data_IF_250298132830
#
_entry.id   IF_250298132830
#
_cell.length_a   1.000
_cell.length_b   1.000
_cell.length_c   1.000
_cell.angle_alpha   90.00
_cell.angle_beta   90.00
_cell.angle_gamma   90.00
#
_symmetry.space_group_name_H-M   'P 1'
#
loop_
_entity.id
_entity.type
_entity.pdbx_description
1 polymer ?
#
# COMPACT_ATOMS: atom_id res chain seq x y z
N UNK A 1 -27.40 -34.36 -12.78
CA UNK A 1 -26.37 -33.38 -11.88
C UNK A 1 -25.57 -32.62 -13.05
N UNK A 2 -26.47 -31.37 -13.29
CA UNK A 2 -26.13 -30.15 -14.84
C UNK A 2 -25.06 -29.71 -13.77
N UNK A 3 -23.82 -29.80 -14.07
CA UNK A 3 -23.01 -28.81 -13.59
C UNK A 3 -22.57 -27.29 -14.12
N UNK A 4 -23.50 -26.34 -13.40
CA UNK A 4 -23.30 -24.93 -13.66
C UNK A 4 -22.17 -24.46 -14.79
N UNK A 5 -21.82 -24.01 -15.90
CA UNK A 5 -20.56 -23.40 -16.11
C UNK A 5 -20.58 -22.30 -15.30
N UNK A 6 -19.01 -22.27 -14.90
CA UNK A 6 -18.59 -20.76 -14.60
C UNK A 6 -18.68 -19.91 -15.26
N UNK A 7 -18.98 -18.73 -14.78
CA UNK A 7 -19.61 -17.77 -15.03
C UNK A 7 -18.31 -17.06 -15.79
N UNK A 8 -18.52 -17.07 -17.51
CA UNK A 8 -17.58 -16.88 -18.76
C UNK A 8 -16.97 -15.23 -18.04
N UNK A 9 -15.63 -14.88 -17.48
CA UNK A 9 -15.28 -13.67 -17.47
C UNK A 9 -15.50 -12.64 -18.63
N UNK A 10 -16.20 -11.55 -18.79
CA UNK A 10 -16.14 -10.93 -19.81
C UNK A 10 -14.83 -10.70 -20.57
N UNK A 11 -14.40 -10.08 -21.66
CA UNK A 11 -13.12 -9.95 -21.98
C UNK A 11 -12.30 -8.68 -21.23
N UNK A 12 -12.96 -7.95 -20.65
CA UNK A 12 -11.69 -7.01 -20.39
C UNK A 12 -11.60 -7.48 -18.79
N UNK A 13 -11.94 -8.02 -18.16
CA UNK A 13 -11.84 -8.73 -16.58
C UNK A 13 -10.43 -9.64 -16.89
N UNK A 14 -11.23 -10.53 -18.27
CA UNK A 14 -9.65 -11.99 -18.73
C UNK A 14 -8.56 -10.85 -18.87
N UNK A 15 -8.40 -9.37 -19.80
CA UNK A 15 -7.36 -9.28 -20.21
C UNK A 15 -6.50 -8.29 -18.66
N UNK A 16 -7.32 -8.02 -17.96
CA UNK A 16 -6.83 -7.25 -16.58
C UNK A 16 -6.71 -8.39 -15.78
N UNK A 17 -7.01 -9.98 -15.68
CA UNK A 17 -6.29 -10.59 -15.00
C UNK A 17 -4.95 -11.28 -15.50
N UNK A 18 -4.89 -11.60 -16.90
CA UNK A 18 -3.83 -11.88 -17.96
C UNK A 18 -2.73 -10.87 -17.37
N UNK A 19 -3.32 -9.64 -17.18
CA UNK A 19 -2.16 -8.54 -17.13
C UNK A 19 -1.55 -8.59 -15.82
N UNK A 20 -2.19 -8.31 -15.42
CA UNK A 20 -1.71 -9.02 -13.19
C UNK A 20 -1.08 -10.70 -13.35
N UNK A 21 -1.38 -11.52 -13.96
CA UNK A 21 -0.66 -12.21 -13.78
C UNK A 21 0.72 -12.16 -14.42
N UNK A 22 1.00 -11.52 -15.56
CA UNK A 22 2.27 -11.58 -16.19
C UNK A 22 2.74 -10.24 -15.80
N UNK A 23 2.39 -9.20 -14.82
CA UNK A 23 3.32 -8.22 -14.12
C UNK A 23 3.70 -9.05 -12.90
N UNK A 24 2.95 -10.39 -12.20
CA UNK A 24 3.50 -11.11 -10.90
C UNK A 24 4.94 -11.99 -11.65
N UNK A 25 4.53 -12.66 -12.48
CA UNK A 25 5.39 -14.02 -12.83
C UNK A 25 6.70 -13.07 -13.32
N UNK A 26 7.06 -11.71 -14.46
CA UNK A 26 7.61 -11.28 -15.54
C UNK A 26 8.07 -9.98 -15.34
N UNK A 27 6.91 -9.05 -13.99
CA UNK A 27 7.27 -7.68 -14.38
C UNK A 27 7.27 -7.23 -15.30
N UNK A 28 6.97 -5.75 -15.12
CA UNK A 28 6.53 -4.63 -15.65
C UNK A 28 6.78 -4.50 -17.37
N UNK A 29 8.11 -4.76 -17.62
CA UNK A 29 8.47 -4.95 -18.94
C UNK A 29 7.90 -6.32 -19.54
N UNK A 30 6.79 -7.02 -18.90
CA UNK A 30 5.96 -8.03 -19.73
C UNK A 30 4.62 -7.70 -20.03
N UNK A 31 4.57 -6.70 -19.47
CA UNK A 31 3.08 -5.83 -19.52
C UNK A 31 3.30 -4.97 -21.15
N UNK A 32 3.19 -6.04 -22.08
CA UNK A 32 3.33 -5.47 -23.61
C UNK A 32 2.03 -5.36 -24.49
N UNK A 33 1.23 -4.81 -25.09
CA UNK A 33 0.48 -5.38 -26.04
C UNK A 33 -0.50 -7.13 -26.36
N UNK A 34 0.78 -6.91 -27.27
CA UNK A 34 0.85 -8.61 -27.60
C UNK A 34 1.28 -9.52 -26.69
N UNK A 35 1.90 -9.39 -25.52
CA UNK A 35 2.11 -10.60 -24.53
C UNK A 35 0.70 -10.43 -23.45
N UNK A 36 -0.02 -9.18 -23.29
CA UNK A 36 -0.88 -9.15 -22.83
C UNK A 36 -2.27 -9.77 -23.50
N UNK A 37 -2.46 -9.45 -25.04
CA UNK A 37 -3.24 -10.45 -26.15
C UNK A 37 -3.49 -11.36 -25.86
N UNK A 38 -2.22 -11.85 -26.22
CA UNK A 38 -2.03 -13.58 -26.18
C UNK A 38 -2.57 -14.39 -25.20
N UNK A 39 -1.82 -13.31 -24.17
CA UNK A 39 -2.36 -14.35 -22.27
C UNK A 39 -3.48 -14.16 -22.17
N UNK A 40 -4.29 -13.61 -22.58
CA UNK A 40 -5.77 -13.30 -22.72
C UNK A 40 -6.56 -14.17 -23.75
N UNK A 41 -5.76 -14.70 -24.76
CA UNK A 41 -6.66 -15.01 -25.92
C UNK A 41 -7.12 -14.40 -27.03
N UNK A 42 -6.86 -13.03 -26.74
CA UNK A 42 -7.47 -12.02 -27.47
C UNK A 42 -6.41 -11.57 -28.40
N UNK A 43 -7.78 -10.60 -29.25
CA UNK A 43 -6.68 -9.83 -30.38
C UNK A 43 -6.02 -8.86 -29.27
N UNK A 44 -5.00 -8.02 -30.12
CA UNK A 44 -4.48 -6.77 -29.57
C UNK A 44 -5.80 -5.12 -29.76
N UNK A 45 -6.54 -6.06 -30.45
CA UNK A 45 -7.14 -4.69 -30.75
C UNK A 45 -8.22 -4.22 -29.49
N UNK A 46 -8.34 -5.48 -28.76
CA UNK A 46 -9.19 -5.42 -27.45
C UNK A 46 -8.13 -4.55 -26.37
N UNK A 47 -7.23 -4.88 -26.24
CA UNK A 47 -6.84 -3.78 -25.89
C UNK A 47 -7.06 -2.27 -25.75
N UNK A 48 -7.02 -1.83 -27.11
CA UNK A 48 -7.16 -0.55 -27.61
C UNK A 48 -9.04 -0.39 -27.23
N UNK A 49 -9.80 -1.10 -27.63
CA UNK A 49 -11.31 -1.35 -27.44
C UNK A 49 -11.67 -1.18 -25.44
N UNK A 50 -11.03 -1.96 -24.72
CA UNK A 50 -11.24 -1.95 -23.61
C UNK A 50 -10.69 -1.24 -22.68
N UNK A 51 -9.61 -0.58 -22.86
CA UNK A 51 -8.72 0.18 -22.01
C UNK A 51 -8.25 1.70 -22.47
N UNK A 52 -8.71 2.02 -24.00
CA UNK A 52 -7.67 2.77 -24.43
C UNK A 52 -6.35 3.07 -25.05
N UNK A 53 -5.83 1.80 -24.73
CA UNK A 53 -4.45 1.29 -24.84
C UNK A 53 -3.43 0.75 -23.66
N UNK A 54 -2.53 0.93 -23.74
CA UNK A 54 -1.62 -0.10 -22.19
C UNK A 54 -1.81 0.86 -21.28
N UNK A 55 -1.50 2.78 -21.52
CA UNK A 55 -1.65 3.13 -20.39
C UNK A 55 -2.86 3.06 -19.09
N UNK A 56 -3.99 2.61 -20.16
CA UNK A 56 -5.33 2.94 -19.33
C UNK A 56 -4.98 1.09 -19.00
N UNK A 57 -4.91 0.20 -19.63
CA UNK A 57 -4.77 -1.06 -18.68
C UNK A 57 -3.86 -1.03 -17.93
N UNK A 58 -2.86 -0.30 -17.91
CA UNK A 58 -1.53 -0.32 -16.54
C UNK A 58 -2.11 0.31 -15.36
N UNK A 59 -2.84 1.90 -15.67
CA UNK A 59 -3.72 2.52 -14.64
C UNK A 59 -4.92 1.05 -13.89
N UNK A 60 -5.42 0.48 -14.90
CA UNK A 60 -6.34 -0.26 -13.83
C UNK A 60 -5.40 -1.89 -13.23
N UNK A 61 -4.34 -2.10 -13.57
CA UNK A 61 -3.90 -3.09 -12.94
C UNK A 61 -2.84 -2.16 -11.75
N UNK A 62 -2.71 -1.06 -11.38
CA UNK A 62 -2.46 -0.14 -10.48
C UNK A 62 -3.17 0.04 -9.86
N UNK A 63 -4.63 0.39 -9.98
CA UNK A 63 -5.75 0.35 -9.07
C UNK A 63 -6.17 -1.39 -8.40
N UNK A 64 -5.79 -2.18 -9.28
CA UNK A 64 -6.02 -3.70 -8.52
C UNK A 64 -4.61 -3.75 -7.50
N UNK A 65 -4.07 -3.63 -7.71
CA UNK A 65 -2.60 -3.38 -6.95
C UNK A 65 -3.33 -2.90 -5.81
N UNK A 66 -4.04 -1.64 -5.68
CA UNK A 66 -4.52 -0.55 -4.37
C UNK A 66 -4.87 -1.25 -3.62
N UNK A 67 -6.47 -2.03 -4.43
CA UNK A 67 -6.95 -2.63 -4.01
C UNK A 67 -6.49 -3.99 -3.33
N UNK A 68 -6.12 -4.99 -3.42
CA UNK A 68 -5.57 -5.74 -2.54
C UNK A 68 -4.00 -5.32 -1.48
N UNK A 69 -4.00 -4.12 -1.71
CA UNK A 69 -2.93 -3.45 -0.85
C UNK A 69 -4.00 -2.52 0.01
N UNK A 70 -4.76 -2.22 -0.20
CA UNK A 70 -5.80 -1.72 1.14
C UNK A 70 -6.42 -3.14 1.70
N UNK A 71 -6.77 -4.50 1.09
CA UNK A 71 -7.03 -5.63 1.94
C UNK A 71 -6.09 -5.79 2.32
N UNK A 72 -4.84 -5.95 2.08
CA UNK A 72 -3.86 -6.27 3.13
C UNK A 72 -3.08 -5.27 4.64
N UNK A 73 -3.64 -4.05 4.17
CA UNK A 73 -3.42 -3.20 5.36
C UNK A 73 -4.45 -3.26 6.53
N UNK A 74 -5.83 -3.68 6.32
CA UNK A 74 -7.18 -4.03 6.64
C UNK A 74 -6.91 -5.06 7.88
N UNK A 75 -6.33 -4.45 9.41
CA UNK A 75 -5.92 -5.29 10.52
C UNK A 75 -6.88 -4.72 11.59
N UNK A 76 -7.71 -5.82 12.42
CA UNK A 76 -8.50 -5.51 13.74
C UNK A 76 -7.87 -4.26 14.28
N UNK A 77 -8.61 -2.93 14.76
CA UNK A 77 -8.30 -2.02 16.00
C UNK A 77 -8.25 -3.05 17.47
N UNK A 78 -7.04 -2.81 17.99
CA UNK A 78 -7.16 -3.10 19.43
C UNK A 78 -7.25 -1.87 20.32
N UNK A 79 -6.81 -2.22 22.23
CA UNK A 79 -6.92 -0.54 22.82
C UNK A 79 -5.82 0.07 22.82
N UNK A 80 -4.83 -0.45 22.03
CA UNK A 80 -3.53 0.16 22.06
C UNK A 80 -3.17 1.13 20.28
N UNK A 81 -3.49 2.11 19.94
CA UNK A 81 -3.44 2.27 18.44
C UNK A 81 -1.81 2.68 18.12
N UNK A 82 -0.88 2.13 19.35
CA UNK A 82 0.59 2.70 18.87
C UNK A 82 0.86 1.26 18.41
N UNK A 83 0.25 -0.13 19.21
CA UNK A 83 0.60 -1.23 18.38
C UNK A 83 0.12 -1.17 17.28
N UNK A 84 -1.27 -1.17 16.78
CA UNK A 84 -1.64 -0.99 15.66
C UNK A 84 -0.84 -0.44 14.60
N UNK A 85 -0.46 0.83 14.89
CA UNK A 85 0.64 1.49 14.40
C UNK A 85 1.66 0.42 13.50
N UNK A 86 2.30 -0.15 14.63
CA UNK A 86 3.66 -1.12 14.10
C UNK A 86 2.84 -2.44 13.29
N UNK A 87 1.48 -2.68 13.75
CA UNK A 87 0.85 -3.95 12.76
C UNK A 87 0.64 -3.27 11.31
N UNK A 88 -0.14 -2.70 11.19
CA UNK A 88 -0.32 -1.76 9.94
C UNK A 88 0.83 -1.82 9.47
N UNK A 89 2.72 -1.22 9.70
CA UNK A 89 3.31 -1.16 8.88
C UNK A 89 3.73 -2.37 8.96
N UNK A 90 3.89 -3.58 9.82
CA UNK A 90 4.17 -5.16 9.68
C UNK A 90 3.42 -5.72 7.94
N UNK A 91 2.11 -5.47 8.22
CA UNK A 91 0.92 -5.84 6.89
C UNK A 91 2.14 -5.25 5.81
N UNK A 92 1.60 -3.68 6.26
CA UNK A 92 2.44 -2.68 4.74
C UNK A 92 3.50 -3.47 3.94
N UNK A 93 4.72 -3.81 5.00
CA UNK A 93 6.03 -4.35 4.60
C UNK A 93 5.61 -5.62 3.91
N UNK A 94 4.95 -6.53 4.50
CA UNK A 94 4.79 -7.91 4.48
C UNK A 94 4.29 -8.05 2.91
N UNK A 95 2.92 -7.11 2.19
CA UNK A 95 2.42 -6.93 1.10
C UNK A 95 3.43 -6.58 -0.31
N UNK A 96 3.89 -5.50 0.77
CA UNK A 96 5.44 -5.29 -0.39
C UNK A 96 6.35 -6.14 -0.92
N UNK A 97 7.00 -6.84 0.13
CA UNK A 97 8.34 -7.83 -0.13
C UNK A 97 7.20 -9.36 -0.80
N UNK A 98 6.02 -9.37 -0.74
CA UNK A 98 5.15 -10.63 -1.07
C UNK A 98 5.00 -10.10 -2.45
N UNK A 99 4.70 -8.95 -3.04
CA UNK A 99 3.93 -8.64 -4.62
C UNK A 99 5.03 -7.54 -4.95
N UNK A 100 6.07 -7.62 -4.87
CA UNK A 100 7.11 -6.78 -5.72
C UNK A 100 6.94 -5.86 -6.60
N UNK A 101 6.84 -6.94 -7.76
CA UNK A 101 6.46 -5.70 -9.36
C UNK A 101 5.22 -5.80 -8.88
N UNK A 102 4.15 -6.05 -8.58
CA UNK A 102 3.15 -4.97 -7.74
C UNK A 102 2.78 -3.84 -7.50
N UNK A 103 3.83 -3.70 -6.00
CA UNK A 103 3.95 -2.80 -5.48
C UNK A 103 5.05 -1.54 -6.10
N UNK A 104 6.30 -1.96 -7.07
CA UNK A 104 6.57 -0.89 -7.83
C UNK A 104 5.67 -0.30 -9.09
N UNK A 105 4.91 -0.96 -9.21
CA UNK A 105 3.83 -0.35 -10.08
C UNK A 105 3.14 0.69 -9.98
N UNK A 106 2.09 0.16 -8.74
CA UNK A 106 1.38 0.80 -7.88
C UNK A 106 1.81 2.44 -7.54
N UNK A 107 3.17 2.43 -7.13
CA UNK A 107 3.87 3.56 -6.34
C UNK A 107 4.63 4.19 -7.92
N UNK A 108 4.41 4.00 -9.18
CA UNK A 108 5.14 4.45 -10.20
C UNK A 108 6.52 4.24 -10.14
N UNK A 109 7.02 3.50 -9.13
CA UNK A 109 8.62 2.92 -9.48
C UNK A 109 8.70 2.60 -10.99
N UNK A 110 8.22 1.95 -11.51
CA UNK A 110 8.45 1.04 -12.79
C UNK A 110 7.52 0.97 -13.41
N UNK A 111 7.59 1.73 -15.13
CA UNK A 111 6.47 1.71 -16.02
C UNK A 111 7.01 1.77 -17.99
N UNK A 112 7.27 0.94 -18.33
CA UNK A 112 7.33 0.86 -19.91
C UNK A 112 6.72 2.52 -20.64
N UNK A 113 5.14 2.38 -20.09
CA UNK A 113 4.56 3.26 -20.80
C UNK A 113 4.21 4.89 -19.58
N UNK A 114 5.29 4.82 -18.91
CA UNK A 114 5.08 5.99 -18.06
C UNK A 114 4.71 6.00 -16.50
N UNK A 115 4.61 7.08 -15.61
CA UNK A 115 3.97 6.68 -13.97
C UNK A 115 3.09 8.08 -14.47
N UNK A 116 1.82 7.31 -14.41
CA UNK A 116 0.26 8.00 -13.80
C UNK A 116 0.86 8.31 -12.32
N UNK A 117 1.40 9.59 -12.38
CA UNK A 117 2.08 10.07 -10.60
C UNK A 117 0.40 10.77 -10.41
N UNK A 118 -0.09 10.86 -8.88
CA UNK A 118 -1.11 11.47 -8.39
C UNK A 118 -1.22 13.15 -8.89
N UNK A 119 -2.50 13.36 -9.28
CA UNK A 119 -2.15 14.83 -9.56
C UNK A 119 -2.44 15.67 -8.86
N UNK A 120 -3.16 15.18 -7.59
CA UNK A 120 -3.60 15.81 -5.67
C UNK A 120 -2.91 15.81 -4.90
N UNK A 121 -2.30 16.68 -4.05
CA UNK A 121 -1.67 16.62 -2.94
C UNK A 121 -2.81 15.87 -1.94
N UNK A 122 -2.60 14.96 -1.12
CA UNK A 122 -3.37 14.47 -0.45
C UNK A 122 -3.09 14.69 1.33
N UNK A 123 -1.72 16.29 1.21
CA UNK A 123 -2.21 16.52 2.67
C UNK A 123 -2.91 17.61 2.43
N UNK A 124 -3.94 18.01 1.50
CA UNK A 124 -4.50 19.29 1.61
C UNK A 124 -6.29 18.70 1.72
N UNK A 125 -6.32 17.45 2.05
CA UNK A 125 -7.49 16.52 2.09
C UNK A 125 -8.33 16.65 3.44
N UNK A 126 -9.44 16.76 4.18
CA UNK A 126 -9.64 15.95 4.79
C UNK A 126 -9.72 14.52 5.46
N UNK A 127 -9.75 14.13 6.62
CA UNK A 127 -9.32 12.84 7.33
C UNK A 127 -10.68 12.00 6.36
N UNK A 128 -11.88 13.01 6.39
CA UNK A 128 -13.13 12.30 5.80
C UNK A 128 -13.16 11.95 4.52
N UNK A 129 -12.20 12.99 3.38
CA UNK A 129 -12.07 12.72 2.32
C UNK A 129 -11.00 11.53 1.57
N UNK A 130 -10.10 11.14 2.63
CA UNK A 130 -8.81 10.46 2.68
C UNK A 130 -9.82 9.22 2.98
N UNK A 131 -10.69 9.00 3.58
CA UNK A 131 -11.44 7.45 3.69
C UNK A 131 -12.20 7.11 3.08
N UNK A 132 -12.71 8.11 1.83
CA UNK A 132 -13.60 7.65 0.82
C UNK A 132 -12.36 7.52 -0.31
N UNK A 133 -11.76 8.21 -1.06
CA UNK A 133 -11.01 8.19 -1.84
C UNK A 133 -9.15 7.50 -2.17
N UNK A 134 -8.76 7.32 -0.72
CA UNK A 134 -7.36 6.60 -0.55
C UNK A 134 -7.88 5.61 0.37
N UNK A 135 -8.55 4.58 0.45
CA UNK A 135 -8.52 3.83 1.94
C UNK A 135 -7.41 2.93 2.08
N UNK A 136 -6.48 3.01 0.72
CA UNK A 136 -4.93 2.19 1.62
C UNK A 136 -4.02 3.23 2.47
N UNK A 137 -4.14 4.52 2.09
CA UNK A 137 -3.74 5.44 3.43
C UNK A 137 -4.56 6.01 4.11
N UNK A 138 -5.75 5.65 4.15
CA UNK A 138 -7.31 5.85 5.28
C UNK A 138 -6.45 4.97 6.93
N UNK A 139 -6.31 4.15 6.40
CA UNK A 139 -5.21 2.77 7.49
C UNK A 139 -4.21 3.98 8.19
N UNK A 140 -3.04 4.34 7.74
CA UNK A 140 -2.39 5.10 8.44
C UNK A 140 -2.56 6.35 9.24
N UNK A 141 -3.69 7.25 8.44
CA UNK A 141 -4.28 8.14 9.15
C UNK A 141 -5.05 7.82 10.24
N UNK A 142 -6.34 6.80 9.85
CA UNK A 142 -6.86 6.10 11.15
C UNK A 142 -6.29 6.22 12.44
N UNK A 143 -4.77 5.29 12.15
CA UNK A 143 -4.00 5.10 13.50
C UNK A 143 -4.00 5.82 14.27
N UNK A 144 -2.94 7.31 13.25
CA UNK A 144 -2.63 8.45 13.67
C UNK A 144 -3.85 9.01 14.94
N UNK A 145 -4.69 9.20 13.72
CA UNK A 145 -6.22 10.10 14.55
C UNK A 145 -6.27 9.33 16.46
N UNK A 146 -6.58 7.90 15.99
CA UNK A 146 -6.33 7.19 17.47
C UNK A 146 -5.39 7.50 18.27
N UNK A 147 -4.07 7.78 18.12
CA UNK A 147 -2.96 7.88 18.66
C UNK A 147 -2.90 9.80 19.36
N UNK A 148 -3.46 10.41 18.51
CA UNK A 148 -3.96 11.50 19.12
C UNK A 148 -4.81 11.77 20.13
N UNK A 149 -6.01 11.07 19.90
CA UNK A 149 -7.08 11.19 20.98
C UNK A 149 -7.04 10.35 21.71
N UNK A 150 -5.91 9.00 21.66
CA UNK A 150 -5.80 8.17 22.95
C UNK A 150 -4.41 9.32 23.77
N UNK A 151 -3.76 10.54 23.25
CA UNK A 151 -3.13 11.10 24.05
C UNK A 151 -1.75 10.49 23.82
N UNK A 152 -1.38 9.60 22.91
CA UNK A 152 0.10 9.06 22.52
C UNK A 152 0.33 9.62 21.76
N UNK A 153 -0.11 10.53 21.12
CA UNK A 153 0.48 11.90 20.04
C UNK A 153 0.20 13.14 20.45
N UNK A 154 0.85 13.97 20.79
CA UNK A 154 0.99 15.36 21.32
C UNK A 154 0.91 16.75 20.90
N UNK A 155 1.53 16.47 19.41
CA UNK A 155 2.04 16.95 18.53
C UNK A 155 1.09 17.40 17.54
N UNK A 156 0.55 18.20 17.55
CA UNK A 156 -0.82 19.33 16.89
C UNK A 156 -2.34 18.55 17.86
N UNK A 157 -3.23 18.83 16.64
CA UNK A 157 -4.70 18.52 17.38
C UNK A 157 -5.33 17.21 16.66
N UNK A 158 -5.96 16.28 17.54
CA UNK A 158 -6.81 15.31 16.71
C UNK A 158 -8.04 15.98 15.85
N UNK A 159 -8.73 17.38 16.20
CA UNK A 159 -9.83 17.90 15.52
C UNK A 159 -9.04 18.70 14.55
N UNK A 160 -7.44 18.55 14.53
CA UNK A 160 -7.18 19.39 13.39
C UNK A 160 -6.68 18.24 12.06
N UNK A 161 -7.54 18.17 11.25
CA UNK A 161 -7.35 16.99 10.37
C UNK A 161 -5.98 17.32 9.32
N UNK A 162 -5.15 19.01 9.05
CA UNK A 162 -4.28 18.74 8.79
C UNK A 162 -2.84 18.49 9.73
N UNK A 163 -3.03 18.49 10.45
CA UNK A 163 -2.31 17.59 11.69
C UNK A 163 -2.40 16.50 11.63
N UNK A 164 -2.98 15.89 11.71
CA UNK A 164 -3.64 14.64 11.78
C UNK A 164 -3.03 13.87 10.45
N UNK A 165 -3.67 14.35 9.25
CA UNK A 165 -2.74 13.58 8.05
C UNK A 165 -1.53 14.47 7.53
N UNK A 166 -0.78 15.18 7.89
CA UNK A 166 0.59 15.63 7.96
C UNK A 166 1.30 14.59 8.60
N UNK A 167 1.06 14.41 10.15
CA UNK A 167 1.45 13.26 10.52
C UNK A 167 1.50 11.75 10.39
N UNK A 168 0.40 11.55 9.93
CA UNK A 168 0.30 10.12 9.19
C UNK A 168 1.57 9.96 7.96
N UNK A 169 1.46 11.46 7.17
CA UNK A 169 1.89 11.32 5.83
C UNK A 169 3.78 11.17 6.65
N UNK A 170 4.15 11.73 7.77
CA UNK A 170 5.59 11.25 8.28
C UNK A 170 6.11 9.59 8.41
N UNK A 171 4.73 9.01 8.93
CA UNK A 171 5.05 7.48 9.07
C UNK A 171 5.12 6.88 7.96
N UNK A 172 4.00 7.43 6.55
CA UNK A 172 4.19 6.61 5.28
C UNK A 172 5.31 6.84 4.39
N UNK A 173 5.92 8.34 4.57
CA UNK A 173 7.22 8.57 4.07
C UNK A 173 8.58 7.54 4.76
N UNK A 174 8.10 7.60 5.66
CA UNK A 174 9.19 6.51 6.30
C UNK A 174 9.02 5.06 6.06
N UNK A 175 8.09 4.59 6.16
CA UNK A 175 7.75 3.17 5.73
C UNK A 175 7.81 2.60 4.13
N UNK A 176 7.31 3.54 3.64
CA UNK A 176 7.54 3.66 2.29
C UNK A 176 8.90 3.61 1.49
N UNK A 177 9.66 5.13 2.03
CA UNK A 177 11.48 5.18 1.76
C UNK A 177 12.07 3.36 2.57
N UNK A 178 12.11 2.69 3.56
CA UNK A 178 12.75 1.39 4.21
C UNK A 178 11.86 0.49 2.82
N UNK A 179 11.34 0.34 2.60
CA UNK A 179 10.59 -0.97 1.99
C UNK A 179 11.13 -0.49 0.60
N UNK A 180 10.99 0.64 0.01
CA UNK A 180 11.43 0.89 -1.37
C UNK A 180 13.18 0.50 -1.57
N UNK A 181 14.30 0.87 0.00
CA UNK A 181 15.41 0.32 -0.22
C UNK A 181 15.59 -0.79 0.01
N UNK A 182 14.57 -1.92 0.51
CA UNK A 182 14.69 -3.19 1.14
C UNK A 182 14.44 -3.96 -0.36
N UNK A 183 13.19 -3.57 -0.99
CA UNK A 183 13.33 -3.96 -2.21
C UNK A 183 13.71 -3.86 -3.33
N UNK A 184 14.91 -3.35 -3.19
CA UNK A 184 16.24 -2.67 -4.05
C UNK A 184 17.66 -3.49 -3.23
N UNK A 185 17.05 -4.32 -2.33
CA UNK A 185 18.76 -4.92 -1.64
C UNK A 185 19.32 -4.49 -1.04
N UNK A 186 18.96 -2.68 -0.68
CA UNK A 186 20.13 -2.14 0.56
C UNK A 186 19.97 -2.81 1.96
N UNK A 187 18.70 -3.09 1.96
CA UNK A 187 18.28 -3.89 3.39
C UNK A 187 18.31 -5.38 4.07
N UNK A 188 18.98 -5.85 2.58
CA UNK A 188 18.99 -7.43 2.90
C UNK A 188 17.61 -8.34 2.79
N UNK A 189 17.39 -9.64 2.81
CA UNK A 189 16.06 -10.02 2.67
C UNK A 189 15.40 -10.87 3.84
N UNK A 190 16.53 -11.07 4.89
CA UNK A 190 16.38 -11.46 6.26
C UNK A 190 15.67 -11.12 7.13
N UNK A 191 15.12 -9.60 6.97
CA UNK A 191 14.67 -8.93 7.56
C UNK A 191 15.14 -8.61 8.64
N UNK A 192 16.26 -8.53 8.88
CA UNK A 192 17.29 -7.72 10.35
C UNK A 192 17.69 -6.67 10.38
N UNK A 193 16.88 -6.00 8.96
CA UNK A 193 17.13 -4.38 9.17
C UNK A 193 16.05 -4.03 9.92
N UNK A 194 14.74 -4.79 9.70
CA UNK A 194 13.50 -4.10 10.29
C UNK A 194 13.10 -3.53 11.63
N UNK A 195 13.47 -4.54 12.49
CA UNK A 195 13.83 -3.97 13.97
C UNK A 195 15.10 -2.43 14.56
N UNK A 196 16.20 -2.82 13.66
CA UNK A 196 17.36 -1.08 13.73
C UNK A 196 17.26 -0.20 13.15
N UNK A 197 16.26 -0.51 11.76
CA UNK A 197 16.11 0.73 10.91
C UNK A 197 14.70 1.60 11.18
N UNK A 198 13.56 0.48 10.62
CA UNK A 198 12.20 0.56 10.63
C UNK A 198 11.64 1.23 11.99
N UNK A 199 11.82 0.25 13.10
CA UNK A 199 11.34 0.18 14.35
C UNK A 199 12.15 1.59 14.72
N UNK A 200 13.34 1.37 15.11
CA UNK A 200 13.67 2.81 15.41
C UNK A 200 13.33 3.73 15.26
N UNK A 201 13.36 3.68 13.89
CA UNK A 201 12.80 5.20 13.19
C UNK A 201 11.48 5.55 14.01
N UNK A 202 10.38 4.48 13.87
CA UNK A 202 9.20 4.86 13.87
C UNK A 202 8.87 5.10 15.21
N UNK A 203 9.49 4.17 16.57
CA UNK A 203 9.77 4.38 17.77
C UNK A 203 10.40 5.69 18.14
N UNK A 204 11.54 6.47 17.36
CA UNK A 204 12.11 8.20 17.67
C UNK A 204 11.01 8.94 17.19
N UNK A 205 10.19 9.15 16.06
CA UNK A 205 9.06 9.61 15.52
C UNK A 205 7.76 9.58 16.41
N UNK A 206 7.54 8.76 17.14
CA UNK A 206 6.58 8.48 18.57
C UNK A 206 6.96 9.06 19.44
N UNK A 207 8.24 9.22 19.80
CA UNK A 207 8.79 9.93 20.93
C UNK A 207 8.81 11.43 20.60
N UNK A 208 9.46 11.88 19.73
CA UNK A 208 9.23 13.20 19.01
C UNK A 208 7.92 13.69 19.11
N UNK A 209 6.96 13.02 18.91
CA UNK A 209 5.11 13.56 18.36
C UNK A 209 4.81 13.40 20.03
N UNK A 210 5.67 13.30 20.76
CA UNK A 210 5.08 13.13 22.56
C UNK A 210 4.83 12.29 23.05
N UNK A 211 5.16 10.71 22.87
CA UNK A 211 4.43 9.53 23.46
C UNK A 211 5.96 9.21 24.23
N UNK A 212 5.66 8.49 25.55
CA UNK A 212 6.96 8.17 26.24
C UNK A 212 7.78 6.79 25.87
N UNK A 213 8.98 6.98 25.74
CA UNK A 213 9.51 5.83 25.35
C UNK A 213 9.28 4.84 25.70
N UNK A 214 9.32 4.55 27.34
CA UNK A 214 8.36 3.26 27.61
C UNK A 214 7.09 2.94 27.04
N UNK A 215 6.29 3.72 27.05
CA UNK A 215 4.95 3.35 26.10
C UNK A 215 5.47 2.69 24.99
N UNK A 216 5.75 3.34 24.51
CA UNK A 216 6.25 2.91 22.56
C UNK A 216 6.84 1.54 23.16
N UNK A 217 7.90 0.97 23.79
CA UNK A 217 8.60 0.15 23.49
C UNK A 217 7.72 -1.34 24.12
N UNK A 218 6.07 -0.78 24.94
CA UNK A 218 5.64 -1.59 25.46
C UNK A 218 4.98 -2.34 23.81
N UNK A 219 3.81 -1.20 23.58
CA UNK A 219 3.59 -0.98 22.10
C UNK A 219 3.69 -1.61 20.99
N UNK A 220 5.02 -1.68 20.79
CA UNK A 220 6.21 -2.70 19.66
C UNK A 220 6.10 -3.96 20.38
N UNK A 221 6.36 -3.95 21.80
CA UNK A 221 6.71 -5.79 21.88
C UNK A 221 5.02 -6.34 21.97
N UNK A 222 4.53 -5.77 21.78
CA UNK A 222 2.51 -5.90 21.80
C UNK A 222 2.70 -6.58 20.25
N UNK A 223 2.65 -5.43 19.86
CA UNK A 223 2.50 -5.41 18.11
C UNK A 223 3.01 -7.02 17.73
N UNK A 224 4.25 -7.09 18.18
CA UNK A 224 5.44 -8.51 17.90
C UNK A 224 5.21 -9.80 18.34
N UNK A 225 3.93 -9.84 19.18
CA UNK A 225 3.71 -10.95 19.90
C UNK A 225 2.02 -11.39 19.58
N UNK A 226 1.34 -10.73 18.59
CA UNK A 226 0.59 -10.80 18.27
C UNK A 226 0.19 -10.28 16.96
N UNK A 227 1.09 -10.63 16.07
CA UNK A 227 1.48 -11.05 14.82
C UNK A 227 1.74 -12.16 13.89
#
# INVERSE_FOLDING_TARGET
>A
MTSQPAPQRNVRDGMLAAAVALLHEHGADALQTRKVAGAAGTSTMAVYTHFGGMRGLIAEVAEEGLRQFDAALTVPPTDDPVADLFVIGAAYRRYAIKHRHMYRLMFGSTSAHGINAPAHNVLTLTVAEIEQNYPSFAHVVRAVHRCMRAGRITAGSADDDGAVVATAAQFWASIHGFVMLELAGYCGDDGSAVLPVLGSMTSNLLVALGDSPKRVSQSMRSAMLGS
#
